data_IF_970013981803
#
_entry.id   IF_970013981803
#
_cell.length_a   1.000
_cell.length_b   1.000
_cell.length_c   1.000
_cell.angle_alpha   90.00
_cell.angle_beta   90.00
_cell.angle_gamma   90.00
#
_symmetry.space_group_name_H-M   'P 1'
#
loop_
_entity.id
_entity.type
_entity.pdbx_description
1 polymer ?
#
# COMPACT_ATOMS: atom_id res chain seq x y z
N UNK A 1 -14.51 28.02 -34.21
CA UNK A 1 -14.04 27.73 -32.85
C UNK A 1 -12.68 27.38 -32.23
N UNK A 2 -12.16 28.20 -31.86
CA UNK A 2 -10.19 28.10 -32.30
C UNK A 2 -9.67 27.38 -31.11
N UNK A 3 -9.29 26.29 -30.97
CA UNK A 3 -8.59 25.42 -30.30
C UNK A 3 -7.12 26.75 -30.02
N UNK A 4 -6.83 26.76 -28.23
CA UNK A 4 -5.75 27.79 -28.05
C UNK A 4 -4.72 26.94 -27.29
N UNK A 5 -4.00 26.04 -28.18
CA UNK A 5 -2.64 25.28 -27.76
C UNK A 5 -1.74 26.29 -26.57
N UNK A 6 -2.03 25.57 -25.37
CA UNK A 6 -1.26 26.09 -24.06
C UNK A 6 0.19 26.27 -24.59
N UNK A 7 0.96 27.32 -25.05
CA UNK A 7 2.65 27.10 -25.45
C UNK A 7 3.33 27.41 -24.06
N UNK A 8 4.47 26.68 -25.01
CA UNK A 8 5.46 26.61 -23.40
C UNK A 8 5.76 27.63 -22.00
N UNK A 9 5.70 28.68 -22.90
CA UNK A 9 5.66 30.19 -21.85
C UNK A 9 4.22 30.50 -21.11
N UNK A 10 3.51 29.73 -21.24
CA UNK A 10 2.38 29.82 -20.04
C UNK A 10 2.59 29.05 -18.95
N UNK A 11 2.60 28.15 -19.32
CA UNK A 11 3.34 26.84 -18.51
C UNK A 11 4.52 27.50 -17.19
N UNK A 12 5.61 28.69 -17.95
CA UNK A 12 6.68 29.14 -16.96
C UNK A 12 6.49 30.27 -16.34
N UNK A 13 5.03 31.00 -15.95
CA UNK A 13 4.24 32.31 -15.91
C UNK A 13 3.68 32.14 -14.68
N UNK A 14 3.10 30.62 -14.54
CA UNK A 14 2.34 29.77 -13.63
C UNK A 14 3.17 29.25 -12.47
N UNK A 15 4.22 29.25 -12.83
CA UNK A 15 5.58 28.15 -11.92
C UNK A 15 6.35 29.62 -11.12
N UNK A 16 5.97 30.62 -11.42
CA UNK A 16 7.08 31.80 -10.59
C UNK A 16 6.08 32.28 -9.67
N UNK A 17 4.96 32.48 -8.99
CA UNK A 17 4.13 32.85 -8.38
C UNK A 17 4.08 32.17 -6.86
N UNK A 18 5.03 30.90 -6.89
CA UNK A 18 4.77 30.24 -5.09
C UNK A 18 6.42 30.47 -4.90
N UNK A 19 7.23 31.38 -4.96
CA UNK A 19 8.55 31.12 -4.27
C UNK A 19 9.14 32.25 -4.00
N UNK A 20 8.00 33.17 -3.35
CA UNK A 20 8.23 34.32 -2.37
C UNK A 20 7.47 34.63 -1.16
N UNK A 21 8.31 33.77 -0.31
CA UNK A 21 7.84 33.80 1.36
C UNK A 21 8.23 32.91 2.57
N UNK A 22 9.41 32.81 2.73
CA UNK A 22 10.19 32.05 3.88
C UNK A 22 11.58 33.01 4.73
N UNK A 23 11.10 34.03 5.44
CA UNK A 23 11.99 34.39 6.74
C UNK A 23 11.00 35.14 7.82
N UNK A 24 11.18 34.18 8.80
CA UNK A 24 11.05 34.94 10.23
C UNK A 24 10.09 34.63 10.94
N UNK A 25 10.90 33.42 12.02
CA UNK A 25 10.36 33.15 13.26
C UNK A 25 9.79 32.10 14.01
N UNK A 26 10.84 31.69 15.01
CA UNK A 26 10.65 30.31 15.69
C UNK A 26 9.78 30.81 16.77
N UNK A 27 8.26 30.08 16.65
CA UNK A 27 8.11 30.13 18.02
C UNK A 27 6.57 28.90 17.78
N UNK A 28 6.71 28.02 18.20
CA UNK A 28 5.65 26.73 17.66
C UNK A 28 4.39 26.74 18.27
N UNK A 29 3.68 27.02 17.29
CA UNK A 29 2.01 26.15 17.43
C UNK A 29 1.86 26.59 15.66
N UNK A 30 1.00 24.66 16.13
CA UNK A 30 0.90 23.55 14.43
C UNK A 30 -0.52 25.14 14.01
N UNK A 31 -0.20 25.61 13.24
CA UNK A 31 -1.53 26.39 12.81
C UNK A 31 -1.54 25.25 11.39
N UNK A 32 -2.34 24.72 11.76
CA UNK A 32 -3.34 23.70 10.40
C UNK A 32 -3.65 25.21 9.44
N UNK A 33 -2.90 25.28 8.33
CA UNK A 33 -3.28 26.14 6.77
C UNK A 33 -4.64 25.64 6.86
N UNK A 34 -5.93 26.14 7.13
CA UNK A 34 -7.53 26.00 6.38
C UNK A 34 -7.12 26.46 5.31
N UNK A 35 -6.68 26.20 4.21
CA UNK A 35 -6.97 26.22 3.08
C UNK A 35 -8.42 25.24 2.76
N UNK A 36 -9.50 26.25 2.20
CA UNK A 36 -10.78 25.88 1.62
C UNK A 36 -10.44 24.36 0.88
N UNK A 37 -10.38 23.44 1.00
CA UNK A 37 -10.48 21.89 0.16
C UNK A 37 -11.19 22.37 -0.77
N UNK A 38 -11.11 22.71 -1.79
CA UNK A 38 -12.05 22.51 -3.07
C UNK A 38 -12.73 21.23 -2.89
N UNK A 39 -14.04 20.84 -2.80
CA UNK A 39 -14.75 19.82 -2.82
C UNK A 39 -14.42 18.75 -3.74
N UNK A 40 -13.41 17.99 -3.32
CA UNK A 40 -12.77 16.51 -4.00
C UNK A 40 -14.13 16.37 -5.27
N UNK A 41 -13.75 15.98 -6.51
CA UNK A 41 -14.85 15.89 -7.16
C UNK A 41 -14.98 14.21 -7.13
N UNK A 42 -16.04 13.80 -5.72
CA UNK A 42 -16.32 12.50 -5.20
C UNK A 42 -16.76 11.35 -6.44
N UNK A 43 -17.23 11.86 -7.54
CA UNK A 43 -17.72 10.90 -8.46
C UNK A 43 -16.84 10.36 -9.11
N UNK A 44 -15.09 10.69 -8.91
CA UNK A 44 -14.14 9.91 -9.83
C UNK A 44 -13.44 8.67 -8.77
N UNK A 45 -14.35 8.60 -7.34
CA UNK A 45 -13.43 8.04 -6.46
C UNK A 45 -14.45 6.59 -6.51
N UNK A 46 -13.60 5.74 -6.76
CA UNK A 46 -14.42 4.14 -6.51
C UNK A 46 -15.39 4.17 -5.64
N UNK A 47 -15.90 3.57 -5.24
CA UNK A 47 -17.12 3.49 -4.12
C UNK A 47 -17.21 4.07 -2.85
N UNK A 48 -16.85 5.17 -3.33
CA UNK A 48 -17.14 6.62 -2.48
C UNK A 48 -18.03 6.32 -1.63
N UNK A 49 -17.47 6.42 -0.08
CA UNK A 49 -17.95 6.38 1.34
C UNK A 49 -17.86 7.62 1.83
N UNK A 50 -18.86 8.55 2.25
CA UNK A 50 -18.45 9.74 3.29
C UNK A 50 -18.07 9.42 4.31
N UNK A 51 -18.15 8.31 4.78
CA UNK A 51 -16.93 7.60 6.19
C UNK A 51 -15.58 7.55 6.36
N UNK A 52 -15.48 6.89 4.75
CA UNK A 52 -14.23 6.40 4.23
C UNK A 52 -13.43 7.65 3.93
N UNK A 53 -11.86 7.64 4.67
CA UNK A 53 -10.97 9.11 3.99
C UNK A 53 -10.37 8.38 2.78
N UNK A 54 -10.00 9.28 2.30
CA UNK A 54 -9.39 8.90 0.73
C UNK A 54 -7.43 9.50 0.82
N UNK A 55 -7.22 9.11 0.10
CA UNK A 55 -5.93 9.44 0.39
C UNK A 55 -5.12 9.73 -1.27
N UNK A 56 -4.44 10.57 -1.57
CA UNK A 56 -3.81 10.68 -2.77
C UNK A 56 -2.68 9.81 -3.23
N UNK A 57 -2.99 8.79 -3.93
CA UNK A 57 -1.54 7.86 -4.07
C UNK A 57 -0.24 8.46 -4.88
N UNK A 58 0.14 9.40 -4.17
CA UNK A 58 1.37 10.33 -5.14
C UNK A 58 0.80 10.37 -6.64
N UNK A 59 1.85 10.58 -7.48
CA UNK A 59 1.60 11.42 -9.00
C UNK A 59 0.62 10.31 -10.05
N UNK A 60 0.01 9.45 -9.56
CA UNK A 60 -1.05 8.33 -9.90
C UNK A 60 -1.82 9.11 -9.70
N UNK A 61 -2.17 10.35 -8.94
CA UNK A 61 -3.54 11.07 -8.88
C UNK A 61 -5.04 9.78 -7.84
N UNK A 62 -4.66 8.91 -7.70
CA UNK A 62 -5.63 8.19 -7.50
C UNK A 62 -5.91 8.28 -6.34
N UNK A 63 -7.26 8.85 -6.01
CA UNK A 63 -7.77 8.60 -4.34
C UNK A 63 -7.82 7.23 -3.98
N UNK A 64 -7.46 6.70 -3.16
CA UNK A 64 -7.32 5.24 -2.43
C UNK A 64 -7.94 4.97 -1.30
N UNK A 65 -8.40 4.48 -0.65
CA UNK A 65 -9.17 4.76 0.62
C UNK A 65 -8.00 4.58 1.60
N UNK A 66 -8.34 5.45 2.98
CA UNK A 66 -7.16 5.19 3.76
C UNK A 66 -6.77 3.52 4.85
N UNK A 67 -7.61 2.41 4.14
CA UNK A 67 -6.89 1.38 4.67
C UNK A 67 -7.28 0.59 3.42
N UNK A 68 -6.76 -0.57 2.97
CA UNK A 68 -6.88 -1.26 1.85
C UNK A 68 -6.93 -2.88 2.04
N UNK A 69 -7.45 -3.81 0.85
CA UNK A 69 -7.13 -4.96 0.91
C UNK A 69 -6.22 -5.98 1.04
N UNK A 70 -5.56 -6.14 2.07
CA UNK A 70 -4.10 -7.66 1.33
C UNK A 70 -4.25 -8.69 0.84
N UNK A 71 -3.36 -9.49 0.38
CA UNK A 71 -3.46 -10.65 0.59
C UNK A 71 -2.76 -11.50 1.24
N UNK A 72 -2.22 -12.38 1.34
CA UNK A 72 -1.14 -13.59 2.65
C UNK A 72 -2.23 -13.65 3.90
N UNK A 73 -3.76 -14.35 3.19
CA UNK A 73 -4.56 -13.98 4.30
C UNK A 73 -4.17 -15.66 5.33
N UNK A 74 -2.99 -15.47 6.11
CA UNK A 74 -2.85 -16.19 7.44
C UNK A 74 -4.30 -16.78 8.39
N UNK A 75 -4.48 -17.61 8.59
CA UNK A 75 -5.14 -18.17 9.37
C UNK A 75 -6.78 -18.32 8.72
N UNK A 76 -6.88 -17.94 7.06
CA UNK A 76 -7.64 -18.08 6.91
C UNK A 76 -9.07 -19.55 6.68
N UNK A 77 -8.10 -20.67 7.09
CA UNK A 77 -8.91 -21.48 7.70
C UNK A 77 -9.43 -21.65 8.79
N UNK A 78 -9.43 -20.76 9.74
CA UNK A 78 -10.12 -20.81 10.95
C UNK A 78 -11.31 -20.56 10.56
N UNK A 79 -12.09 -19.59 9.27
CA UNK A 79 -12.94 -19.37 8.70
C UNK A 79 -13.61 -19.84 7.45
N UNK A 80 -13.06 -20.15 6.87
CA UNK A 80 -13.12 -20.97 5.51
C UNK A 80 -12.20 -22.04 5.38
N UNK A 81 -13.26 -23.41 5.39
CA UNK A 81 -12.23 -25.18 5.30
C UNK A 81 -12.24 -25.10 3.75
N UNK A 82 -11.65 -25.83 2.80
CA UNK A 82 -11.22 -25.92 1.28
C UNK A 82 -12.35 -25.05 0.67
N UNK A 83 -11.42 -25.11 -0.77
CA UNK A 83 -12.00 -24.52 -1.75
C UNK A 83 -12.93 -23.57 -1.94
N UNK A 84 -14.35 -24.68 -1.84
CA UNK A 84 -15.38 -23.66 -2.38
C UNK A 84 -15.93 -22.75 -0.67
N UNK A 85 -15.39 -22.77 0.17
CA UNK A 85 -16.03 -21.61 1.45
C UNK A 85 -14.83 -20.77 1.05
N UNK A 86 -13.54 -21.21 0.55
CA UNK A 86 -12.41 -20.07 0.62
C UNK A 86 -12.80 -19.27 -0.43
N UNK A 87 -13.32 -19.42 -1.24
CA UNK A 87 -13.92 -18.61 -2.93
C UNK A 87 -15.38 -17.78 -2.22
N UNK A 88 -15.98 -18.36 -1.87
CA UNK A 88 -17.20 -17.74 -1.09
C UNK A 88 -16.73 -16.84 -0.13
N UNK A 89 -16.00 -16.81 1.14
CA UNK A 89 -15.28 -15.95 2.06
C UNK A 89 -14.50 -14.80 1.21
N UNK A 90 -13.74 -15.21 -0.23
CA UNK A 90 -13.47 -14.03 -0.72
C UNK A 90 -13.84 -12.91 -1.27
N UNK A 91 -15.01 -13.53 -2.06
CA UNK A 91 -15.93 -12.93 -2.79
C UNK A 91 -16.88 -11.70 -1.71
N UNK A 92 -17.34 -12.61 -0.48
CA UNK A 92 -18.11 -11.73 0.74
C UNK A 92 -16.85 -10.64 0.87
N UNK A 93 -15.70 -10.95 1.08
CA UNK A 93 -15.02 -10.07 2.16
C UNK A 93 -14.44 -8.41 0.92
N UNK A 94 -13.98 -9.18 -0.17
CA UNK A 94 -14.43 -8.15 -0.89
C UNK A 94 -15.81 -7.10 -1.30
N UNK A 95 -17.09 -7.71 -1.22
CA UNK A 95 -18.37 -7.06 -1.09
C UNK A 95 -18.16 -6.13 0.00
N UNK A 96 -17.77 -6.41 0.94
CA UNK A 96 -17.94 -5.63 2.25
C UNK A 96 -16.94 -4.68 2.47
N UNK A 97 -16.11 -4.71 1.56
CA UNK A 97 -14.70 -3.99 1.45
C UNK A 97 -15.25 -2.80 0.59
N UNK A 98 -16.37 -3.00 -1.04
CA UNK A 98 -16.64 -2.14 -1.31
C UNK A 98 -17.89 -1.28 -0.58
N UNK A 99 -18.48 -2.19 -0.26
CA UNK A 99 -19.71 -1.24 0.75
C UNK A 99 -18.73 -0.42 1.75
N UNK A 100 -17.91 -0.48 2.31
CA UNK A 100 -17.29 -0.14 3.70
C UNK A 100 -16.35 1.63 3.29
N UNK A 101 -16.45 1.60 1.32
CA UNK A 101 -15.90 2.43 0.55
C UNK A 101 -14.54 1.96 0.43
N UNK A 102 -13.76 0.84 0.94
CA UNK A 102 -12.09 0.64 0.52
C UNK A 102 -12.40 -0.23 -1.03
N UNK A 103 -11.62 0.66 -1.64
CA UNK A 103 -11.27 0.40 -3.02
C UNK A 103 -9.96 0.04 -3.35
N UNK A 104 -8.78 -0.40 -2.90
CA UNK A 104 -7.66 -1.00 -3.56
C UNK A 104 -7.51 -2.42 -2.93
N UNK A 105 -7.31 -3.22 -3.83
CA UNK A 105 -6.47 -4.98 -3.58
C UNK A 105 -5.33 -4.87 -4.06
N UNK A 106 -4.43 -5.78 -3.16
CA UNK A 106 -2.84 -5.78 -3.36
C UNK A 106 -2.53 -6.90 -3.10
N UNK A 107 -2.46 -8.06 -4.40
CA UNK A 107 -2.31 -9.53 -4.58
C UNK A 107 -0.99 -9.62 -4.92
N UNK A 108 -0.32 -10.44 -3.88
CA UNK A 108 1.51 -10.29 -4.33
C UNK A 108 1.75 -11.78 -4.83
N UNK A 109 0.87 -12.51 -4.66
CA UNK A 109 1.08 -13.85 -4.76
C UNK A 109 0.21 -14.46 -6.21
N UNK A 110 0.64 -15.23 -6.86
CA UNK A 110 -0.33 -15.88 -8.24
C UNK A 110 -1.44 -16.13 -7.57
N UNK A 111 -1.58 -17.07 -6.29
CA UNK A 111 -2.81 -17.57 -5.29
C UNK A 111 -3.46 -16.45 -4.98
N UNK A 112 -3.04 -15.27 -4.74
CA UNK A 112 -3.97 -14.35 -4.30
C UNK A 112 -4.61 -13.58 -5.35
N UNK A 113 -3.50 -13.02 -6.64
CA UNK A 113 -3.57 -12.64 -7.82
C UNK A 113 -5.58 -13.17 -8.40
N UNK A 114 -5.19 -14.63 -8.63
CA UNK A 114 -6.46 -15.52 -9.30
C UNK A 114 -7.46 -15.71 -8.07
N UNK A 115 -7.67 -15.52 -7.05
CA UNK A 115 -8.70 -15.45 -5.58
C UNK A 115 -9.36 -14.04 -5.60
N UNK A 116 -8.65 -13.04 -5.98
CA UNK A 116 -9.18 -11.50 -5.96
C UNK A 116 -9.88 -11.28 -8.06
N UNK A 117 -9.10 -12.00 -8.32
CA UNK A 117 -9.61 -11.90 -9.82
C UNK A 117 -11.20 -12.39 -9.93
N UNK A 118 -11.28 -13.67 -9.81
CA UNK A 118 -12.36 -14.43 -9.48
C UNK A 118 -13.35 -13.88 -8.32
N UNK A 119 -13.45 -13.25 -7.72
CA UNK A 119 -13.89 -12.24 -6.15
C UNK A 119 -14.46 -10.91 -7.28
N UNK A 120 -13.56 -10.63 -8.08
CA UNK A 120 -14.37 -9.24 -9.24
C UNK A 120 -14.89 -9.85 -10.29
N UNK A 121 -15.05 -10.95 -10.28
CA UNK A 121 -15.34 -11.20 -11.91
C UNK A 121 -17.03 -10.84 -11.68
N UNK A 122 -17.54 -9.75 -12.88
CA UNK A 122 -17.99 -8.91 -13.43
C UNK A 122 -18.38 -7.35 -12.78
N UNK A 123 -17.31 -7.34 -11.96
CA UNK A 123 -17.35 -6.11 -11.03
C UNK A 123 -15.67 -5.48 -10.37
N UNK A 124 -15.06 -5.89 -11.86
CA UNK A 124 -13.27 -5.07 -11.85
C UNK A 124 -13.47 -3.86 -11.92
N UNK A 125 -14.55 -3.15 -12.45
CA UNK A 125 -14.07 -1.74 -12.27
C UNK A 125 -14.43 -0.92 -11.19
N UNK A 126 -14.86 -2.15 -10.25
CA UNK A 126 -15.35 -1.17 -8.29
C UNK A 126 -14.21 -1.52 -7.72
N UNK A 127 -13.30 -1.73 -7.90
CA UNK A 127 -12.14 -2.10 -7.10
C UNK A 127 -10.09 -1.67 -7.90
N UNK A 128 -9.59 -1.01 -7.35
CA UNK A 128 -8.03 -0.98 -8.04
C UNK A 128 -7.52 -2.14 -7.57
N UNK A 129 -6.82 -2.81 -8.88
CA UNK A 129 -5.94 -4.03 -8.63
C UNK A 129 -4.51 -3.84 -8.75
N UNK A 130 -3.83 -4.12 -7.54
CA UNK A 130 -2.35 -4.54 -7.66
C UNK A 130 -1.71 -5.58 -7.61
N UNK A 131 -0.91 -5.57 -8.56
CA UNK A 131 -0.95 -6.94 -9.07
C UNK A 131 0.58 -7.39 -9.02
N UNK A 132 1.20 -8.41 -8.71
CA UNK A 132 2.17 -8.99 -8.50
C UNK A 132 1.92 -10.44 -8.37
N UNK A 133 3.13 -10.98 -9.35
CA UNK A 133 3.18 -12.88 -9.11
C UNK A 133 4.74 -12.85 -8.62
N UNK A 134 5.08 -12.54 -7.03
CA UNK A 134 6.57 -12.69 -6.98
C UNK A 134 7.16 -13.85 -7.16
N UNK A 135 6.38 -15.16 -7.21
CA UNK A 135 6.70 -16.54 -7.98
C UNK A 135 7.86 -16.51 -8.67
N UNK A 136 7.39 -15.56 -10.04
CA UNK A 136 7.48 -15.48 -11.54
C UNK A 136 8.51 -14.08 -11.46
N UNK A 137 8.79 -13.46 -10.48
CA UNK A 137 9.20 -11.87 -10.51
C UNK A 137 11.15 -11.97 -9.83
N UNK A 138 11.58 -11.07 -9.93
CA UNK A 138 13.16 -11.04 -9.74
C UNK A 138 13.40 -11.74 -8.28
N UNK A 139 13.14 -12.32 -7.26
CA UNK A 139 13.42 -12.36 -6.29
C UNK A 139 13.92 -13.79 -6.76
N UNK A 140 13.22 -14.71 -7.97
CA UNK A 140 14.28 -16.16 -8.53
C UNK A 140 15.17 -15.63 -9.87
N UNK A 141 15.89 -16.34 -10.11
CA UNK A 141 16.93 -15.72 -10.95
C UNK A 141 16.69 -15.88 -12.49
N UNK A 142 15.92 -17.00 -12.21
CA UNK A 142 14.71 -16.99 -13.87
C UNK A 142 14.22 -16.36 -14.50
N UNK A 143 14.11 -14.94 -13.75
CA UNK A 143 12.84 -14.24 -13.82
C UNK A 143 13.21 -12.83 -13.87
N UNK A 144 14.67 -12.76 -13.78
CA UNK A 144 15.55 -11.29 -13.92
C UNK A 144 16.26 -11.07 -14.80
N UNK A 145 14.79 -10.96 -16.03
CA UNK A 145 15.46 -10.26 -17.51
C UNK A 145 13.96 -9.29 -17.74
N UNK A 146 13.84 -8.52 -18.39
CA UNK A 146 12.78 -7.77 -18.93
C UNK A 146 11.90 -8.77 -19.83
N UNK A 147 12.77 -9.31 -21.01
CA UNK A 147 11.54 -10.40 -21.68
C UNK A 147 11.42 -11.26 -20.47
N UNK A 148 11.44 -11.80 -19.32
CA UNK A 148 10.91 -13.00 -18.81
C UNK A 148 9.98 -12.31 -17.75
N UNK A 149 10.21 -11.22 -17.49
CA UNK A 149 9.30 -10.45 -16.91
C UNK A 149 7.64 -9.59 -16.83
N UNK A 150 7.93 -9.40 -18.64
CA UNK A 150 6.58 -9.22 -19.33
C UNK A 150 5.88 -10.50 -20.19
N UNK A 151 6.67 -11.40 -20.08
CA UNK A 151 6.34 -13.16 -20.39
C UNK A 151 5.31 -13.40 -18.85
N UNK A 152 5.95 -13.48 -17.95
CA UNK A 152 4.82 -13.28 -16.89
C UNK A 152 4.19 -12.80 -16.50
N UNK A 153 4.11 -11.54 -16.57
CA UNK A 153 2.92 -10.60 -16.40
C UNK A 153 1.72 -10.60 -17.37
N UNK A 154 2.22 -11.09 -18.70
CA UNK A 154 1.44 -11.35 -19.67
C UNK A 154 0.47 -12.73 -18.99
N UNK A 155 1.43 -14.07 -19.34
CA UNK A 155 0.82 -15.01 -18.78
C UNK A 155 -0.09 -14.87 -17.65
N UNK A 156 -0.12 -13.66 -16.92
CA UNK A 156 -0.63 -13.78 -15.22
C UNK A 156 -1.72 -13.29 -15.37
N UNK A 157 -1.81 -12.13 -16.14
CA UNK A 157 -2.93 -11.65 -16.58
C UNK A 157 -3.86 -12.34 -17.90
N UNK A 158 -3.66 -13.25 -18.41
CA UNK A 158 -4.37 -14.25 -18.99
C UNK A 158 -4.56 -14.91 -17.91
N UNK A 159 -4.38 -15.83 -17.25
CA UNK A 159 -4.73 -16.98 -16.65
C UNK A 159 -5.78 -16.42 -15.45
N UNK A 160 -5.20 -15.23 -15.35
CA UNK A 160 -6.45 -13.78 -14.44
C UNK A 160 -7.38 -14.19 -14.64
N UNK A 161 -7.42 -14.04 -16.40
CA UNK A 161 -9.04 -13.32 -17.05
C UNK A 161 -8.66 -11.89 -17.09
N UNK A 162 -7.34 -11.32 -16.98
CA UNK A 162 -7.64 -9.68 -16.93
C UNK A 162 -7.02 -9.31 -17.85
N UNK A 163 -7.80 -8.05 -18.36
CA UNK A 163 -7.31 -7.12 -19.51
C UNK A 163 -6.11 -6.13 -19.16
N UNK A 164 -6.01 -5.72 -17.89
CA UNK A 164 -4.89 -5.17 -16.97
C UNK A 164 -5.04 -5.02 -15.85
N UNK A 165 -3.80 -4.64 -15.26
CA UNK A 165 -3.66 -4.42 -13.83
C UNK A 165 -3.81 -2.67 -13.50
N UNK A 166 -4.29 -2.14 -12.69
CA UNK A 166 -4.46 -0.75 -11.98
C UNK A 166 -2.97 -0.23 -11.25
N UNK A 167 -2.28 -1.14 -10.58
CA UNK A 167 -0.90 -1.24 -10.49
C UNK A 167 -0.01 -2.60 -10.71
N UNK A 168 0.77 -2.47 -11.66
CA UNK A 168 1.68 -3.51 -11.52
C UNK A 168 3.09 -3.17 -10.73
N UNK A 169 3.25 -4.29 -9.43
CA UNK A 169 4.78 -3.54 -8.80
C UNK A 169 4.89 -5.08 -8.76
N UNK A 170 6.60 -5.52 -9.23
CA UNK A 170 7.48 -6.20 -9.26
C UNK A 170 8.12 -6.16 -7.76
N UNK A 171 7.81 -7.39 -7.15
CA UNK A 171 8.13 -7.61 -6.04
C UNK A 171 9.73 -7.82 -5.97
N UNK A 172 11.06 -7.25 -5.26
CA UNK A 172 12.18 -7.22 -5.62
C UNK A 172 12.76 -7.70 -4.03
N UNK A 173 14.17 -8.57 -4.03
CA UNK A 173 14.30 -8.78 -3.37
C UNK A 173 14.36 -8.18 -1.69
N UNK A 174 14.53 -9.05 -0.35
CA UNK A 174 14.18 -8.73 0.54
C UNK A 174 14.66 -7.80 1.19
N UNK A 175 15.43 -7.34 2.62
CA UNK A 175 16.20 -6.95 3.19
C UNK A 175 17.36 -7.07 2.70
N UNK A 176 17.98 -6.49 2.63
CA UNK A 176 19.85 -6.27 2.86
C UNK A 176 20.08 -6.76 1.57
N UNK A 177 18.59 -7.31 0.62
CA UNK A 177 19.41 -7.80 -0.45
C UNK A 177 18.77 -6.89 -2.20
N UNK A 178 19.94 -6.27 -2.30
CA UNK A 178 19.84 -5.52 -3.80
C UNK A 178 20.40 -6.39 -5.09
N UNK A 179 19.53 -5.70 -5.79
CA UNK A 179 19.62 -6.44 -7.40
C UNK A 179 20.70 -6.07 -8.09
N UNK A 180 21.55 -6.44 -8.96
CA UNK A 180 22.76 -6.01 -9.83
C UNK A 180 21.87 -5.23 -10.47
N UNK A 181 23.09 -4.38 -11.36
CA UNK A 181 22.33 -3.03 -12.55
C UNK A 181 21.90 -4.00 -13.51
N UNK A 182 21.83 -4.81 -14.02
CA UNK A 182 21.42 -5.14 -14.99
C UNK A 182 19.35 -5.97 -14.77
N UNK A 183 19.80 -6.22 -13.48
CA UNK A 183 18.16 -6.55 -12.87
C UNK A 183 17.40 -5.39 -12.77
N UNK A 184 18.19 -4.53 -12.00
CA UNK A 184 17.54 -3.36 -12.35
C UNK A 184 16.67 -2.71 -13.43
N UNK A 185 17.38 -2.58 -14.44
CA UNK A 185 17.21 -2.04 -15.64
C UNK A 185 16.39 -2.75 -16.44
N UNK A 186 16.39 -4.39 -16.01
CA UNK A 186 15.11 -4.89 -16.69
C UNK A 186 13.96 -4.94 -15.78
N UNK A 187 13.93 -4.24 -14.84
CA UNK A 187 12.78 -4.17 -14.20
C UNK A 187 12.20 -2.77 -14.62
N UNK A 188 12.93 -1.97 -14.92
CA UNK A 188 12.19 -0.59 -15.25
C UNK A 188 11.91 -0.41 -16.59
N UNK A 189 12.73 -1.47 -17.37
CA UNK A 189 12.11 -2.18 -18.94
C UNK A 189 10.96 -2.39 -19.20
N UNK A 190 10.64 -4.04 -18.23
CA UNK A 190 9.64 -4.21 -18.41
C UNK A 190 8.22 -3.62 -17.48
N UNK A 191 8.19 -2.67 -16.69
CA UNK A 191 7.46 -1.64 -16.40
C UNK A 191 6.76 -0.65 -16.99
N UNK A 192 7.89 -0.03 -18.14
CA UNK A 192 7.65 0.82 -18.72
C UNK A 192 7.32 0.10 -20.11
N UNK A 193 7.11 -1.07 -20.26
CA UNK A 193 6.58 -1.60 -21.48
C UNK A 193 5.32 -1.88 -20.84
N UNK A 194 4.83 -2.18 -19.63
CA UNK A 194 3.52 -2.65 -19.23
C UNK A 194 2.88 -1.38 -19.33
N UNK A 195 3.46 -0.08 -18.97
CA UNK A 195 2.16 0.80 -18.77
C UNK A 195 2.01 1.64 -20.54
N UNK A 196 3.28 1.48 -21.26
CA UNK A 196 3.30 1.60 -22.69
C UNK A 196 2.28 0.80 -23.79
N UNK A 197 1.89 -0.59 -23.42
CA UNK A 197 1.00 -1.05 -23.65
C UNK A 197 -0.32 -1.15 -23.36
N UNK A 198 -0.13 -0.21 -22.30
CA UNK A 198 -2.02 -0.39 -21.75
C UNK A 198 -2.15 -1.07 -20.15
N UNK A 199 -1.42 -2.61 -20.17
CA UNK A 199 -1.38 -3.65 -19.47
C UNK A 199 -1.34 -3.14 -18.40
N UNK A 200 -0.56 -2.14 -17.52
CA UNK A 200 -0.86 -1.52 -16.60
C UNK A 200 -0.96 -0.16 -16.26
N UNK A 201 -2.09 -0.14 -16.03
CA UNK A 201 -2.26 1.90 -15.53
C UNK A 201 -0.76 2.33 -14.85
N UNK A 202 -0.85 1.99 -13.89
CA UNK A 202 0.33 2.58 -12.97
C UNK A 202 1.27 1.37 -12.49
N UNK A 203 2.93 1.95 -12.63
CA UNK A 203 3.86 0.94 -11.74
C UNK A 203 4.67 1.47 -10.87
N UNK A 204 5.15 0.41 -10.31
CA UNK A 204 5.96 0.29 -8.95
C UNK A 204 6.58 -0.42 -8.65
N UNK A 205 7.38 -0.53 -7.56
CA UNK A 205 7.92 -1.70 -6.79
C UNK A 205 7.83 -2.06 -5.24
N UNK A 206 7.77 -3.23 -4.99
CA UNK A 206 8.09 -3.45 -3.31
C UNK A 206 8.86 -4.07 -3.26
N UNK A 207 9.72 -3.75 -2.09
CA UNK A 207 11.15 -4.50 -1.42
C UNK A 207 10.47 -3.99 -0.03
N UNK A 208 11.37 -4.74 0.66
CA UNK A 208 12.53 -4.44 1.97
C UNK A 208 13.71 -3.30 2.09
N UNK A 209 13.91 -3.48 1.44
CA UNK A 209 15.81 -2.82 1.22
C UNK A 209 15.04 -1.59 1.32
N UNK A 210 15.39 -0.64 1.89
CA UNK A 210 14.74 0.23 1.50
C UNK A 210 15.83 1.43 0.88
N UNK A 211 17.33 1.28 1.04
CA UNK A 211 18.26 2.18 0.36
C UNK A 211 18.22 1.32 -1.08
N UNK A 212 17.75 0.14 -1.17
CA UNK A 212 17.42 -0.17 -2.71
C UNK A 212 16.19 0.35 -3.58
N UNK A 213 15.00 0.68 -2.96
CA UNK A 213 14.07 1.71 -3.49
C UNK A 213 14.58 2.67 -3.31
N UNK A 214 14.95 3.29 -2.41
CA UNK A 214 15.18 4.99 -2.78
C UNK A 214 16.19 5.11 -3.85
N UNK A 215 17.10 4.06 -4.74
CA UNK A 215 18.00 3.89 -5.59
C UNK A 215 17.32 3.58 -6.81
N UNK A 216 16.33 3.05 -6.73
CA UNK A 216 15.36 2.66 -8.11
C UNK A 216 14.41 3.97 -8.36
N UNK A 217 13.86 4.23 -7.23
CA UNK A 217 12.81 5.57 -7.70
C UNK A 217 14.15 6.84 -8.31
N UNK A 218 14.68 7.26 -7.53
CA UNK A 218 16.08 8.21 -7.97
C UNK A 218 15.91 7.66 -9.05
N UNK A 219 16.47 6.49 -9.69
CA UNK A 219 16.95 6.26 -11.04
C UNK A 219 16.17 6.44 -12.27
N UNK A 220 15.12 6.23 -11.68
CA UNK A 220 13.53 5.96 -12.50
C UNK A 220 12.66 6.65 -11.98
N UNK A 221 12.59 8.08 -12.22
CA UNK A 221 11.55 9.25 -11.45
C UNK A 221 10.02 8.67 -12.59
N UNK A 222 10.52 8.00 -12.96
CA UNK A 222 8.84 7.23 -13.44
C UNK A 222 8.28 6.62 -12.73
N UNK A 223 8.87 5.58 -12.29
CA UNK A 223 7.70 4.63 -11.16
C UNK A 223 6.97 5.72 -10.48
N UNK A 224 6.15 4.90 -10.18
CA UNK A 224 4.72 5.70 -8.96
C UNK A 224 4.58 5.30 -7.90
N UNK A 225 4.61 4.04 -7.26
CA UNK A 225 4.19 3.67 -5.93
C UNK A 225 5.88 2.90 -5.77
N UNK A 226 5.47 2.73 -3.98
CA UNK A 226 6.62 1.72 -3.13
C UNK A 226 5.60 1.58 -2.29
N UNK A 227 5.61 -0.28 -2.36
CA UNK A 227 4.74 -1.17 -1.37
C UNK A 227 6.14 -1.40 -0.29
N UNK A 228 6.50 -0.98 0.85
CA UNK A 228 7.16 -1.64 2.03
C UNK A 228 6.33 -2.20 3.32
N UNK A 229 7.11 -2.60 3.91
CA UNK A 229 6.89 -3.05 5.51
C UNK A 229 6.72 -1.57 6.12
N UNK A 230 5.26 -1.41 7.21
CA UNK A 230 5.15 -0.30 7.76
C UNK A 230 3.89 -0.73 9.04
N UNK A 231 4.73 -0.51 9.80
CA UNK A 231 4.40 -1.12 11.45
C UNK A 231 3.99 0.35 12.31
N UNK A 232 3.09 -0.22 13.81
CA UNK A 232 3.18 1.23 14.11
C UNK A 232 4.46 1.50 14.95
N UNK A 233 5.24 0.23 14.98
CA UNK A 233 7.03 0.94 15.64
C UNK A 233 7.53 1.57 14.30
N UNK A 234 7.49 1.69 13.12
CA UNK A 234 8.04 2.28 12.19
C UNK A 234 8.12 3.69 12.54
N UNK A 235 9.25 3.91 12.42
CA UNK A 235 10.33 5.53 13.00
C UNK A 235 9.78 6.06 11.88
N UNK A 236 9.24 6.04 10.77
CA UNK A 236 9.83 6.91 9.50
C UNK A 236 9.11 8.03 9.93
N UNK A 237 9.66 9.10 10.52
CA UNK A 237 9.57 10.61 10.52
C UNK A 237 10.87 10.98 10.02
N UNK A 238 10.46 12.08 9.07
CA UNK A 238 11.47 13.08 7.91
C UNK A 238 13.19 13.16 9.12
N UNK A 239 12.51 13.81 10.40
CA UNK A 239 14.12 13.50 11.34
C UNK A 239 14.90 12.46 11.31
N UNK A 240 14.24 10.87 11.29
CA UNK A 240 14.74 9.46 11.41
C UNK A 240 14.84 9.07 10.36
N UNK A 241 14.72 9.40 8.81
CA UNK A 241 14.50 8.80 7.18
C UNK A 241 16.60 8.93 7.25
N UNK A 242 17.51 8.20 8.19
CA UNK A 242 19.27 8.13 7.89
C UNK A 242 19.14 7.67 6.03
N UNK A 243 18.45 6.80 5.44
CA UNK A 243 18.58 6.69 3.93
C UNK A 243 18.44 7.79 2.88
N UNK A 244 17.36 8.60 3.70
CA UNK A 244 16.49 9.81 2.81
C UNK A 244 15.68 9.24 1.82
N UNK A 245 14.97 8.25 2.43
CA UNK A 245 13.83 7.26 1.17
C UNK A 245 12.68 8.48 1.35
N UNK A 246 12.53 9.10 2.56
CA UNK A 246 11.12 9.72 2.73
C UNK A 246 10.90 11.31 1.65
N UNK A 247 12.78 11.78 1.84
CA UNK A 247 12.74 13.25 1.18
C UNK A 247 12.72 12.95 -0.24
N UNK A 248 13.49 11.47 -0.94
CA UNK A 248 13.07 11.30 -2.22
C UNK A 248 11.73 10.80 -2.77
N UNK A 249 10.95 10.24 -2.06
CA UNK A 249 9.38 9.85 -2.41
C UNK A 249 8.99 11.34 -2.29
N UNK A 250 8.39 12.27 -1.36
CA UNK A 250 8.05 13.82 -1.55
C UNK A 250 8.76 14.47 -2.54
N UNK A 251 10.09 14.08 -3.00
CA UNK A 251 10.44 14.95 -3.70
C UNK A 251 9.89 14.69 -5.44
N UNK A 252 9.73 13.19 -5.47
CA UNK A 252 9.33 12.71 -6.74
C UNK A 252 8.09 12.31 -6.97
N UNK A 253 7.34 12.67 -5.79
CA UNK A 253 5.54 12.41 -5.84
C UNK A 253 5.37 11.14 -5.34
N UNK A 254 5.71 9.99 -4.90
CA UNK A 254 5.23 8.65 -5.37
C UNK A 254 4.66 8.01 -4.38
N UNK A 255 3.41 7.46 -4.63
CA UNK A 255 2.58 6.97 -3.47
C UNK A 255 3.35 5.74 -2.85
N UNK A 256 2.62 5.88 -1.46
CA UNK A 256 3.32 4.63 -0.82
C UNK A 256 2.07 3.65 0.15
N UNK A 257 2.39 2.56 -0.13
CA UNK A 257 1.54 1.60 0.81
C UNK A 257 2.43 0.92 1.66
N UNK A 258 1.63 0.73 2.79
CA UNK A 258 2.38 0.05 4.01
C UNK A 258 1.71 -1.40 4.53
N UNK A 259 2.72 -2.65 3.60
CA UNK A 259 2.40 -3.80 4.29
C UNK A 259 2.39 -3.97 5.59
N UNK A 260 2.15 -5.76 5.99
CA UNK A 260 2.79 -6.16 7.68
C UNK A 260 2.07 -4.50 8.74
N UNK A 261 1.02 -4.16 8.38
CA UNK A 261 0.54 -3.30 9.66
C UNK A 261 0.60 -4.06 11.24
N UNK A 262 0.52 -5.44 10.88
CA UNK A 262 0.44 -6.27 12.07
C UNK A 262 1.01 -7.05 12.59
N UNK A 263 2.74 -6.80 11.76
CA UNK A 263 3.69 -7.65 11.77
C UNK A 263 3.44 -9.43 11.60
N UNK A 264 2.77 -9.49 10.44
CA UNK A 264 2.43 -11.01 10.48
C UNK A 264 1.70 -11.73 11.01
N UNK A 265 0.90 -10.82 11.77
CA UNK A 265 -0.54 -11.30 13.24
C UNK A 265 0.56 -11.51 14.20
N UNK A 266 1.72 -11.62 14.60
CA UNK A 266 2.02 -11.48 15.59
C UNK A 266 1.90 -10.24 16.52
N UNK A 267 1.07 -9.38 16.48
CA UNK A 267 0.00 -8.30 16.76
C UNK A 267 -0.94 -8.83 17.90
N UNK A 268 -1.37 -9.77 17.82
CA UNK A 268 -2.64 -10.88 17.82
C UNK A 268 -2.33 -12.31 18.46
N UNK A 269 -2.77 -12.41 19.86
CA UNK A 269 -2.62 -13.31 20.84
C UNK A 269 -3.92 -14.21 20.84
N UNK A 270 -5.07 -14.08 19.95
CA UNK A 270 -6.01 -15.08 19.89
C UNK A 270 -5.81 -15.25 18.25
N UNK A 271 -6.99 -16.44 17.74
CA UNK A 271 -6.83 -17.21 16.59
C UNK A 271 -7.09 -16.47 15.47
N UNK A 272 -7.81 -15.63 15.25
CA UNK A 272 -8.32 -14.88 14.35
C UNK A 272 -9.72 -14.72 14.11
N UNK A 273 -10.23 -15.94 14.91
CA UNK A 273 -11.80 -16.80 14.64
C UNK A 273 -12.60 -15.26 15.42
N UNK A 274 -13.91 -15.19 14.54
CA UNK A 274 -15.19 -14.85 15.17
C UNK A 274 -15.49 -15.03 16.87
N UNK A 275 -15.19 -16.49 16.87
CA UNK A 275 -15.61 -17.27 18.35
C UNK A 275 -13.97 -16.81 18.62
N UNK A 276 -12.98 -16.05 19.06
CA UNK A 276 -12.18 -16.17 19.75
C UNK A 276 -11.91 -15.45 21.09
N UNK A 277 -11.43 -15.94 22.11
CA UNK A 277 -12.04 -15.09 23.40
C UNK A 277 -11.12 -13.90 23.63
N UNK A 278 -10.43 -13.68 22.42
CA UNK A 278 -9.61 -12.32 22.91
C UNK A 278 -9.96 -11.35 21.45
N UNK A 279 -11.17 -11.57 20.97
CA UNK A 279 -11.74 -10.89 19.54
C UNK A 279 -12.10 -9.99 19.90
N UNK A 280 -12.55 -9.36 20.66
CA UNK A 280 -12.57 -7.53 20.92
C UNK A 280 -11.35 -6.72 21.26
N UNK A 281 -10.28 -8.09 22.26
CA UNK A 281 -8.92 -7.11 22.02
C UNK A 281 -7.62 -6.96 20.99
N UNK A 282 -8.22 -8.08 20.48
CA UNK A 282 -7.28 -8.19 19.14
C UNK A 282 -7.77 -6.94 18.31
N UNK A 283 -9.21 -7.19 18.03
CA UNK A 283 -9.48 -6.00 17.23
C UNK A 283 -9.59 -4.50 18.18
N UNK A 284 -9.09 -4.43 19.12
CA UNK A 284 -8.60 -2.88 19.51
C UNK A 284 -7.65 -2.81 19.42
N UNK A 285 -6.47 -3.79 19.19
CA UNK A 285 -5.26 -3.52 19.28
C UNK A 285 -4.93 -3.35 17.89
N UNK A 286 -5.63 -3.96 16.35
CA UNK A 286 -5.68 -3.98 15.43
C UNK A 286 -6.12 -2.47 14.77
N UNK A 287 -7.42 -1.35 15.22
CA UNK A 287 -7.22 -0.31 15.09
C UNK A 287 -6.60 0.64 15.96
N UNK A 288 -5.76 0.53 16.67
CA UNK A 288 -4.74 1.39 17.47
C UNK A 288 -3.61 1.44 16.59
N UNK A 289 -3.03 0.42 15.79
CA UNK A 289 -2.38 0.01 15.03
C UNK A 289 -2.09 0.92 13.68
N UNK A 290 -3.12 0.58 13.25
CA UNK A 290 -3.69 1.17 12.16
C UNK A 290 -3.98 2.83 11.82
N UNK A 291 -4.72 3.39 12.85
CA UNK A 291 -4.69 4.77 13.29
C UNK A 291 -3.32 5.19 13.81
N UNK A 292 -2.46 4.52 14.73
CA UNK A 292 -1.11 5.36 14.41
C UNK A 292 -0.21 4.97 13.17
N UNK A 293 -0.45 4.07 12.59
CA UNK A 293 0.40 3.60 11.07
C UNK A 293 -0.38 5.48 10.30
N UNK A 294 -1.63 5.48 10.14
CA UNK A 294 -2.29 6.45 9.53
C UNK A 294 -2.08 8.09 10.18
N UNK A 295 -1.53 8.24 11.09
CA UNK A 295 -0.80 9.62 11.84
C UNK A 295 -0.24 9.74 11.04
N UNK A 296 0.79 9.07 9.82
CA UNK A 296 2.32 9.54 9.09
C UNK A 296 1.48 9.66 7.86
N UNK A 297 1.14 11.24 7.54
CA UNK A 297 0.82 11.70 6.28
C UNK A 297 1.60 11.32 4.68
N UNK A 298 2.21 10.26 4.76
CA UNK A 298 3.31 10.23 3.81
C UNK A 298 2.79 8.99 3.56
N UNK A 299 2.38 8.23 3.61
CA UNK A 299 1.56 6.68 3.78
C UNK A 299 0.25 6.86 3.22
N UNK A 300 0.19 6.60 1.98
CA UNK A 300 -1.06 5.95 1.47
C UNK A 300 -2.20 5.41 2.05
N UNK A 301 -2.14 4.29 2.37
CA UNK A 301 -2.95 3.49 3.00
C UNK A 301 -2.07 2.17 3.39
N UNK A 302 -2.25 1.62 4.79
CA UNK A 302 -1.92 0.31 5.28
C UNK A 302 -2.58 -0.68 4.40
N UNK A 303 -2.14 -1.65 4.28
CA UNK A 303 -2.59 -3.10 3.58
C UNK A 303 -2.26 -4.48 4.58
N UNK A 304 -3.63 -4.52 5.48
CA UNK A 304 -3.99 -5.52 6.47
C UNK A 304 -4.70 -6.84 5.33
N UNK A 305 -3.87 -7.90 5.77
CA UNK A 305 -4.88 -9.10 5.14
C UNK A 305 -6.19 -9.25 6.36
N UNK A 306 -7.00 -9.08 5.22
CA UNK A 306 -8.56 -9.22 5.96
C UNK A 306 -9.32 -10.40 5.67
N UNK A 307 -9.70 -11.61 7.16
CA UNK A 307 -10.60 -12.85 6.03
C UNK A 307 -11.64 -12.80 6.79
N UNK A 308 -12.53 -11.86 7.42
CA UNK A 308 -13.67 -11.82 7.73
C UNK A 308 -14.61 -10.09 7.64
N UNK A 309 -15.59 -10.37 7.65
CA UNK A 309 -16.47 -9.10 7.41
C UNK A 309 -16.28 -8.55 8.50
N UNK A 310 -15.92 -8.95 9.88
CA UNK A 310 -15.96 -7.87 10.85
C UNK A 310 -14.66 -7.58 10.76
N UNK A 311 -13.55 -7.93 10.20
CA UNK A 311 -12.08 -7.48 10.30
C UNK A 311 -12.05 -6.26 9.19
N UNK A 312 -13.14 -5.89 8.41
CA UNK A 312 -13.10 -5.60 7.57
C UNK A 312 -13.84 -4.04 7.98
N UNK A 313 -14.94 -4.51 8.53
CA UNK A 313 -15.67 -4.02 9.36
C UNK A 313 -14.83 -3.05 10.60
N UNK A 314 -13.89 -3.49 11.09
CA UNK A 314 -13.42 -3.11 12.29
C UNK A 314 -11.99 -2.35 11.67
N UNK A 315 -11.67 -2.39 10.06
CA UNK A 315 -10.27 -1.68 9.29
C UNK A 315 -11.27 -0.40 9.41
N UNK A 316 -11.83 -0.41 8.79
CA UNK A 316 -13.01 0.25 8.39
C UNK A 316 -13.53 1.64 9.70
N UNK A 317 -13.76 1.01 10.39
CA UNK A 317 -13.87 1.80 11.60
C UNK A 317 -12.83 2.28 11.91
N UNK A 318 -11.38 2.01 12.32
CA UNK A 318 -10.32 2.65 12.52
C UNK A 318 -10.37 4.17 11.82
N UNK A 319 -10.73 3.52 10.53
CA UNK A 319 -10.69 5.10 9.86
C UNK A 319 -11.78 6.29 10.50
N UNK A 320 -12.31 5.75 10.48
CA UNK A 320 -13.31 7.04 11.17
C UNK A 320 -13.52 7.07 12.59
N UNK A 321 -12.59 6.87 13.54
CA UNK A 321 -12.38 6.87 14.92
C UNK A 321 -11.16 7.97 14.88
N UNK A 322 -11.11 8.98 16.15
CA UNK A 322 -10.29 10.10 16.08
C UNK A 322 -8.46 8.96 15.97
N UNK A 323 -7.87 10.25 14.47
CA UNK A 323 -6.45 9.57 13.83
C UNK A 323 -5.82 9.48 15.66
N UNK A 324 -5.59 10.70 16.11
CA UNK A 324 -4.28 10.46 17.51
C UNK A 324 -4.91 9.52 18.67
N UNK A 325 -3.67 8.71 19.03
CA UNK A 325 -3.74 7.95 20.38
C UNK A 325 -3.80 8.55 21.45
N UNK A 326 -4.07 9.13 22.49
CA UNK A 326 -3.81 9.30 23.57
C UNK A 326 -2.95 8.43 24.32
N UNK A 327 -2.26 8.96 25.61
CA UNK A 327 -1.46 7.93 26.32
C UNK A 327 -1.86 6.76 26.98
N UNK A 328 -2.84 6.56 26.90
CA UNK A 328 -3.36 4.80 27.69
C UNK A 328 -3.26 4.28 26.32
N UNK A 329 -4.25 4.82 25.17
CA UNK A 329 -4.70 4.00 23.69
C UNK A 329 -2.70 3.74 23.14
N UNK A 330 -2.13 5.11 23.30
CA UNK A 330 -0.23 4.47 23.51
C UNK A 330 0.49 2.97 23.86
N UNK A 331 0.08 4.02 25.33
CA UNK A 331 0.92 2.64 26.10
C UNK A 331 0.48 1.32 26.02
N UNK A 332 -0.72 1.03 25.60
CA UNK A 332 -1.55 -0.02 25.34
C UNK A 332 -0.71 -1.01 24.23
N UNK A 333 -0.96 0.27 22.63
CA UNK A 333 0.04 -0.45 21.85
C UNK A 333 1.39 -0.50 21.63
N UNK A 334 2.44 -0.01 22.26
CA UNK A 334 3.53 -0.05 22.68
C UNK A 334 3.41 -1.35 23.70
N UNK A 335 2.81 -2.09 24.51
CA UNK A 335 3.27 -2.86 25.08
C UNK A 335 2.67 -4.41 24.02
N UNK A 336 1.66 -3.88 23.60
CA UNK A 336 1.45 -4.86 22.06
C UNK A 336 2.48 -5.58 21.46
N UNK A 337 2.99 -4.27 20.79
CA UNK A 337 4.25 -4.04 19.76
C UNK A 337 5.34 -4.47 20.46
N UNK A 338 5.57 -4.52 21.94
CA UNK A 338 6.61 -5.08 22.60
C UNK A 338 6.34 -6.62 22.73
N UNK A 339 5.22 -6.82 23.02
CA UNK A 339 5.48 -8.13 23.36
C UNK A 339 5.56 -9.15 21.57
N UNK A 340 4.88 -8.81 21.12
CA UNK A 340 5.09 -8.91 19.19
C UNK A 340 6.35 -9.04 18.55
N UNK A 341 7.27 -8.15 19.00
CA UNK A 341 8.69 -7.91 18.88
C UNK A 341 9.44 -9.13 19.41
N UNK A 342 8.98 -9.35 20.59
CA UNK A 342 9.64 -10.35 21.58
C UNK A 342 9.37 -11.67 20.65
N UNK A 343 8.74 -11.74 19.97
CA UNK A 343 7.89 -13.37 19.60
C UNK A 343 7.60 -13.38 18.41
N UNK A 344 8.29 -12.45 17.41
CA UNK A 344 8.14 -12.48 16.17
C UNK A 344 8.27 -14.00 15.64
N UNK A 345 8.02 -14.42 14.40
CA UNK A 345 8.34 -15.88 14.28
C UNK A 345 10.40 -15.59 13.41
N UNK A 346 10.55 -17.16 13.52
CA UNK A 346 12.09 -17.15 13.44
C UNK A 346 11.98 -16.17 11.44
N UNK A 347 11.41 -16.37 10.64
CA UNK A 347 11.34 -15.96 9.34
C UNK A 347 11.08 -14.20 9.06
N UNK A 348 10.50 -13.90 10.46
CA UNK A 348 10.32 -12.35 10.16
C UNK A 348 10.84 -11.51 11.60
N UNK A 349 12.02 -12.18 12.09
CA UNK A 349 12.59 -11.53 12.65
C UNK A 349 13.85 -10.06 11.78
N UNK A 350 13.59 -10.00 11.04
CA UNK A 350 14.58 -9.27 10.22
C UNK A 350 13.66 -7.80 10.15
N UNK A 351 12.31 -8.02 10.40
CA UNK A 351 11.30 -6.81 10.78
C UNK A 351 11.57 -6.26 12.20
N UNK A 352 12.70 -6.47 12.74
CA UNK A 352 13.09 -5.57 14.14
C UNK A 352 14.04 -4.71 13.30
N UNK A 353 14.98 -5.20 12.41
CA UNK A 353 16.38 -4.42 11.93
C UNK A 353 15.91 -3.79 10.60
N UNK A 354 14.59 -3.41 9.44
CA UNK A 354 14.38 -2.94 8.73
C UNK A 354 14.58 -1.35 8.26
N UNK A 355 14.08 -1.13 9.42
CA UNK A 355 14.10 0.18 9.71
C UNK A 355 15.62 0.89 9.33
N UNK A 356 16.80 -0.36 9.50
CA UNK A 356 18.25 0.71 9.56
C UNK A 356 18.74 -0.40 8.22
N UNK A 357 18.19 -1.00 7.00
CA UNK A 357 18.58 -1.64 6.26
C UNK A 357 18.91 -0.06 5.26
#
# INVERSE_FOLDING_TARGET
MTDHELTRRDFVRTGAAAAAGVAAGLSGTCTVASGNPTKADTSKILNYNPEMEYRRCGKTNLMVSAVCLGGHWKRVEVVAKGHAEFEKNRADVVSRCIERGINYIDACTGGEVMAYSKALKGRRDKMYLGFSWYEKEVRFNEWRTAAKLKESFDAGLKEAGLEYADLWRITCLEQSGQHDERTVDAVAEALAWAKKSGKARFTGISSHDRPHIKKLIEKFPQLEVIVTPFTAKTKMQATDDKVGLWAAMKQLDVGWFGIKPFASNSLFQGDSSPGSPLFDEDNKIARLALRAILCNPAITAPIPGLITLDQVDNAALAVKERRELDAAEKAELDRAMDRAWANLPYHYQWLKDWEYV
#
